data_IF_737743618477
#
_entry.id   IF_737743618477
#
_cell.length_a   1.000
_cell.length_b   1.000
_cell.length_c   1.000
_cell.angle_alpha   90.00
_cell.angle_beta   90.00
_cell.angle_gamma   90.00
#
_symmetry.space_group_name_H-M   'P 1'
#
loop_
_entity.id
_entity.type
_entity.pdbx_description
1 polymer ?
#
# COMPACT_ATOMS: atom_id res chain seq x y z
N UNK A 1 -1.52 -9.38 33.86
CA UNK A 1 0.25 -9.75 32.77
C UNK A 1 0.56 -8.82 32.46
N UNK A 2 1.99 -8.80 32.95
CA UNK A 2 2.57 -7.81 32.50
C UNK A 2 3.33 -7.84 31.29
N UNK A 3 3.29 -6.93 30.64
CA UNK A 3 3.69 -6.34 29.08
C UNK A 3 4.87 -5.83 28.82
N UNK A 4 6.04 -6.93 29.19
CA UNK A 4 7.32 -5.90 29.25
C UNK A 4 8.61 -6.89 28.42
N UNK A 5 8.38 -7.79 27.40
CA UNK A 5 8.74 -9.03 26.39
C UNK A 5 9.16 -8.54 24.48
N UNK A 6 9.19 -6.64 24.70
CA UNK A 6 9.29 -6.22 23.76
C UNK A 6 10.97 -5.67 23.68
N UNK A 7 11.94 -6.33 22.87
CA UNK A 7 13.42 -6.08 22.52
C UNK A 7 13.40 -4.44 21.92
N UNK A 8 14.07 -3.67 22.64
CA UNK A 8 13.70 -2.44 22.56
C UNK A 8 15.51 -2.44 21.53
N UNK A 9 15.56 -2.44 19.90
CA UNK A 9 17.08 -1.99 19.30
C UNK A 9 16.86 -0.67 19.26
N UNK A 10 17.53 -0.20 20.42
CA UNK A 10 18.33 1.02 20.57
C UNK A 10 19.52 0.96 19.81
N UNK A 11 19.90 1.46 18.85
CA UNK A 11 20.63 1.96 17.85
C UNK A 11 21.50 2.82 18.75
N UNK A 12 22.68 3.08 19.06
CA UNK A 12 23.60 4.20 19.85
C UNK A 12 24.25 4.57 18.69
N UNK A 13 24.33 6.07 18.49
CA UNK A 13 24.93 7.03 17.86
C UNK A 13 25.74 7.65 18.85
N UNK A 14 26.88 7.45 18.77
CA UNK A 14 27.95 8.54 19.26
C UNK A 14 27.49 10.13 19.23
N UNK A 15 28.79 10.58 20.21
CA UNK A 15 27.79 11.73 19.96
C UNK A 15 28.76 12.95 19.37
N UNK A 16 29.30 13.10 18.30
CA UNK A 16 30.47 14.16 17.81
C UNK A 16 29.41 14.07 15.92
N UNK A 17 28.94 15.23 15.79
CA UNK A 17 28.91 15.97 14.71
C UNK A 17 27.77 17.40 14.74
N UNK A 18 28.02 18.34 14.39
CA UNK A 18 27.42 19.57 14.35
C UNK A 18 26.07 19.55 13.45
N UNK A 19 25.31 20.35 12.69
CA UNK A 19 24.70 20.24 12.07
C UNK A 19 24.73 20.77 10.64
N UNK A 20 25.40 20.02 9.93
CA UNK A 20 25.70 20.17 8.39
C UNK A 20 24.87 19.02 7.57
N UNK A 21 24.36 19.30 6.19
CA UNK A 21 23.97 19.16 5.12
C UNK A 21 23.65 17.38 5.27
N UNK A 22 22.87 16.85 5.80
CA UNK A 22 22.98 15.23 5.60
C UNK A 22 23.07 14.93 4.00
N UNK A 23 23.72 15.07 3.10
CA UNK A 23 24.04 13.80 2.10
C UNK A 23 23.23 12.57 2.71
N UNK A 24 22.68 12.44 2.12
CA UNK A 24 22.20 10.81 2.58
C UNK A 24 23.13 9.57 1.72
N UNK A 25 24.20 8.66 1.88
CA UNK A 25 24.92 7.71 1.70
C UNK A 25 24.24 7.42 0.70
N UNK A 26 24.80 6.72 -0.31
CA UNK A 26 23.82 5.64 -0.94
C UNK A 26 23.31 4.46 -0.42
N UNK A 27 22.50 3.89 -0.80
CA UNK A 27 21.97 2.74 0.07
C UNK A 27 22.88 1.36 -0.57
N UNK A 28 24.08 0.96 0.79
CA UNK A 28 24.80 -0.35 0.84
C UNK A 28 23.56 -1.46 -0.28
N UNK A 29 24.17 -2.01 -0.61
CA UNK A 29 23.35 -3.12 -1.89
C UNK A 29 23.49 -4.22 -0.30
N UNK A 30 22.39 -4.69 0.20
CA UNK A 30 22.06 -5.46 1.24
C UNK A 30 22.30 -6.75 0.39
N UNK A 31 23.03 -7.98 0.26
CA UNK A 31 22.62 -9.30 -0.22
C UNK A 31 21.41 -9.70 0.07
N UNK A 32 20.69 -10.03 -1.24
CA UNK A 32 19.32 -11.11 -0.92
C UNK A 32 20.09 -11.82 0.15
N UNK A 33 19.35 -11.91 1.14
CA UNK A 33 19.21 -12.91 1.90
C UNK A 33 18.44 -14.16 1.15
N UNK A 34 19.45 -14.92 0.64
CA UNK A 34 18.52 -16.13 -0.33
C UNK A 34 18.22 -16.84 0.99
N UNK A 35 16.79 -17.08 0.93
CA UNK A 35 15.84 -17.97 1.73
C UNK A 35 15.66 -19.03 1.23
N UNK A 36 16.82 -19.38 0.78
CA UNK A 36 16.44 -21.29 -0.01
C UNK A 36 16.89 -22.18 0.91
N UNK A 37 16.48 -22.86 1.19
CA UNK A 37 15.55 -23.93 2.72
C UNK A 37 15.04 -23.32 3.73
N UNK A 38 14.03 -23.05 3.33
CA UNK A 38 12.43 -23.36 4.37
C UNK A 38 11.95 -24.87 3.70
N UNK A 39 12.30 -25.87 5.17
CA UNK A 39 11.91 -27.32 4.48
C UNK A 39 9.96 -27.12 4.65
N UNK A 40 9.45 -27.23 3.63
CA UNK A 40 8.01 -27.69 3.59
C UNK A 40 7.37 -28.61 5.03
N UNK A 41 6.36 -27.80 5.57
CA UNK A 41 5.87 -28.23 6.45
C UNK A 41 4.70 -29.51 6.09
N UNK A 42 5.30 -30.74 6.59
CA UNK A 42 5.30 -32.19 6.15
C UNK A 42 3.40 -31.86 5.57
N UNK A 43 3.32 -32.79 5.01
CA UNK A 43 1.72 -33.49 5.00
C UNK A 43 1.25 -34.15 5.87
N UNK A 44 0.24 -33.76 6.32
CA UNK A 44 -0.13 -34.35 7.71
C UNK A 44 -0.65 -35.32 6.77
N UNK A 45 -0.45 -36.48 7.28
CA UNK A 45 -1.01 -37.99 6.94
C UNK A 45 -2.20 -37.77 7.72
N UNK A 46 -3.18 -37.74 6.78
CA UNK A 46 -4.80 -38.00 7.49
C UNK A 46 -4.44 -39.77 7.28
N UNK A 47 -3.93 -40.35 8.27
CA UNK A 47 -4.74 -41.67 8.54
C UNK A 47 -6.69 -41.44 8.77
N UNK A 48 -6.75 -41.76 7.71
CA UNK A 48 -8.10 -41.81 7.25
C UNK A 48 -9.02 -42.63 7.81
N UNK A 49 -8.80 -42.42 9.30
CA UNK A 49 -10.23 -43.73 10.20
C UNK A 49 -11.41 -43.19 9.93
N UNK A 50 -12.12 -43.93 9.39
CA UNK A 50 -13.96 -43.16 9.08
C UNK A 50 -14.28 -42.92 10.33
N UNK A 51 -14.37 -42.09 11.14
CA UNK A 51 -15.35 -41.98 12.28
C UNK A 51 -15.89 -40.57 11.78
N UNK A 52 -16.57 -40.56 11.64
CA UNK A 52 -18.01 -39.98 11.33
C UNK A 52 -18.19 -38.83 12.23
N UNK A 53 -17.98 -38.05 11.25
CA UNK A 53 -18.47 -35.88 12.21
C UNK A 53 -19.66 -35.94 10.90
N UNK A 54 -20.28 -36.64 11.57
CA UNK A 54 -21.91 -35.57 11.35
C UNK A 54 -21.74 -34.57 11.74
N UNK A 55 -22.46 -33.60 11.51
CA UNK A 55 -22.33 -32.05 11.91
C UNK A 55 -23.34 -32.18 13.30
N UNK A 56 -21.65 -31.60 14.46
CA UNK A 56 -22.19 -32.02 15.71
C UNK A 56 -23.47 -31.22 16.39
N UNK A 57 -24.44 -31.81 16.41
CA UNK A 57 -25.44 -31.22 17.11
C UNK A 57 -25.39 -30.31 18.27
N UNK A 58 -26.02 -29.29 18.31
CA UNK A 58 -26.29 -28.06 19.19
C UNK A 58 -25.93 -28.37 21.06
N UNK A 59 -26.17 -29.32 21.03
CA UNK A 59 -25.86 -30.21 22.70
C UNK A 59 -24.76 -30.36 23.22
N UNK A 60 -23.37 -30.85 21.84
CA UNK A 60 -22.26 -31.37 22.74
C UNK A 60 -21.14 -30.36 22.18
N UNK A 61 -21.49 -29.08 21.73
CA UNK A 61 -20.42 -28.53 21.79
C UNK A 61 -19.72 -27.18 23.12
N UNK A 62 -18.80 -27.58 23.37
CA UNK A 62 -18.36 -26.73 24.69
C UNK A 62 -18.50 -25.17 24.30
N UNK A 63 -19.05 -24.63 25.56
CA UNK A 63 -19.36 -23.29 25.78
C UNK A 63 -18.30 -22.38 25.06
N UNK A 64 -16.94 -22.46 24.79
CA UNK A 64 -16.05 -22.09 24.68
C UNK A 64 -16.10 -22.15 22.65
N UNK A 65 -16.11 -22.89 22.52
CA UNK A 65 -16.56 -23.32 20.56
C UNK A 65 -18.09 -22.48 20.31
N UNK A 66 -19.61 -22.94 21.38
CA UNK A 66 -20.41 -21.61 20.52
C UNK A 66 -19.98 -20.25 20.90
N UNK A 67 -19.21 -19.72 21.89
CA UNK A 67 -19.10 -18.59 21.97
C UNK A 67 -18.22 -17.79 21.02
N UNK A 68 -17.16 -18.98 20.48
CA UNK A 68 -16.62 -18.41 19.23
C UNK A 68 -16.87 -17.95 17.58
N UNK A 69 -18.42 -19.66 17.52
CA UNK A 69 -18.87 -19.22 16.34
C UNK A 69 -19.93 -18.21 16.59
N UNK A 70 -20.37 -17.93 17.84
CA UNK A 70 -20.89 -16.60 17.75
C UNK A 70 -20.57 -15.18 17.34
N UNK A 71 -19.05 -15.39 17.86
CA UNK A 71 -18.03 -14.20 17.56
C UNK A 71 -18.27 -14.14 15.87
N UNK A 72 -17.83 -15.17 15.53
CA UNK A 72 -17.44 -15.25 13.99
C UNK A 72 -18.59 -14.73 13.37
N UNK A 73 -19.62 -15.48 13.65
CA UNK A 73 -20.81 -15.10 12.55
C UNK A 73 -21.48 -13.94 13.01
N UNK A 74 -20.92 -13.03 13.84
CA UNK A 74 -21.62 -11.59 13.74
C UNK A 74 -20.56 -10.31 12.35
N UNK A 75 -21.52 -9.99 11.74
CA UNK A 75 -20.78 -9.06 10.75
C UNK A 75 -19.79 -8.34 11.93
N UNK A 76 -18.25 -8.10 10.89
CA UNK A 76 -17.24 -7.10 11.33
C UNK A 76 -17.90 -5.41 11.55
N UNK A 77 -17.79 -5.58 13.07
CA UNK A 77 -18.68 -3.31 13.25
C UNK A 77 -16.88 -2.91 13.27
N UNK A 78 -16.74 -1.79 12.44
CA UNK A 78 -15.62 -0.96 13.07
C UNK A 78 -16.34 -0.26 14.38
N UNK A 79 -15.46 -0.81 15.39
CA UNK A 79 -15.99 0.33 16.77
C UNK A 79 -15.79 1.55 16.79
N UNK A 80 -14.81 2.74 15.56
CA UNK A 80 -14.62 3.69 15.68
C UNK A 80 -15.26 4.76 15.12
N UNK A 81 -16.21 5.03 15.68
CA UNK A 81 -17.44 6.30 15.16
C UNK A 81 -16.86 7.03 14.11
N UNK A 82 -17.26 7.04 12.92
CA UNK A 82 -16.71 8.16 11.84
C UNK A 82 -15.28 7.40 11.25
N UNK A 83 -14.95 6.00 11.74
CA UNK A 83 -13.89 5.84 11.04
C UNK A 83 -14.22 5.56 9.22
N UNK A 84 -13.97 6.41 9.03
CA UNK A 84 -13.82 5.97 6.85
C UNK A 84 -12.37 5.76 6.90
N UNK A 85 -12.33 4.39 6.65
CA UNK A 85 -11.07 3.69 6.14
C UNK A 85 -10.59 4.31 4.85
N UNK A 86 -9.48 5.40 5.64
CA UNK A 86 -8.91 5.97 4.57
C UNK A 86 -8.78 5.42 3.11
N UNK A 87 -8.59 6.21 2.25
CA UNK A 87 -8.58 5.88 1.06
C UNK A 87 -7.36 4.72 0.29
N UNK A 88 -6.26 4.63 1.33
CA UNK A 88 -5.82 3.98 1.88
C UNK A 88 -5.83 2.41 2.15
N UNK A 89 -6.91 2.09 2.42
CA UNK A 89 -7.65 0.80 2.65
C UNK A 89 -7.51 -0.27 1.27
N UNK A 90 -7.82 -0.10 0.41
CA UNK A 90 -7.48 -1.03 -1.16
C UNK A 90 -5.48 -0.56 -1.27
N UNK A 91 -4.75 -0.10 -0.71
CA UNK A 91 -3.72 0.30 -1.29
C UNK A 91 -3.41 -1.18 0.13
N UNK A 92 -2.40 -2.20 -0.91
CA UNK A 92 -2.27 -3.24 -0.31
C UNK A 92 -0.64 -2.58 0.01
N UNK A 93 -0.35 -2.68 1.69
CA UNK A 93 0.78 -2.53 2.25
C UNK A 93 2.10 -3.16 1.57
N UNK A 94 3.07 -2.47 1.06
CA UNK A 94 4.09 -2.62 -0.37
C UNK A 94 4.05 -2.73 -1.60
N UNK A 95 2.82 -1.95 -1.95
CA UNK A 95 2.78 -1.81 -3.38
C UNK A 95 2.85 -0.27 -3.55
N UNK A 96 4.49 -0.20 -3.46
CA UNK A 96 4.79 1.59 -3.75
C UNK A 96 4.20 1.97 -5.41
N UNK A 97 3.24 2.75 -5.47
CA UNK A 97 2.97 3.44 -6.93
C UNK A 97 4.08 4.18 -7.02
N UNK A 98 5.43 3.15 -8.10
CA UNK A 98 6.00 3.62 -8.59
C UNK A 98 5.13 4.99 -9.93
N UNK A 99 5.33 6.87 -9.52
CA UNK A 99 4.46 7.26 -9.86
C UNK A 99 4.69 7.78 -11.46
N UNK A 100 3.17 6.85 -12.68
CA UNK A 100 4.18 6.88 -13.76
C UNK A 100 4.18 8.50 -13.86
N UNK A 101 5.27 8.57 -15.55
CA UNK A 101 4.71 9.67 -15.07
C UNK A 101 3.70 10.72 -15.72
N UNK A 102 3.91 11.81 -15.08
CA UNK A 102 2.44 12.80 -14.95
C UNK A 102 2.84 13.88 -15.52
N UNK A 103 1.65 14.99 -16.29
CA UNK A 103 2.20 16.52 -15.71
C UNK A 103 2.12 17.30 -14.65
N UNK A 104 2.98 18.30 -14.89
CA UNK A 104 3.32 19.23 -13.72
C UNK A 104 2.07 19.62 -13.04
N UNK A 105 1.08 20.56 -13.95
CA UNK A 105 -0.27 21.41 -13.26
C UNK A 105 -1.22 20.47 -14.16
N UNK A 106 -2.73 20.01 -13.68
CA UNK A 106 -3.82 19.72 -14.11
C UNK A 106 -4.44 20.33 -15.46
N UNK A 107 -4.38 19.75 -16.30
CA UNK A 107 -4.88 19.99 -17.55
C UNK A 107 -6.59 20.41 -17.61
N UNK A 108 -7.27 20.18 -16.77
CA UNK A 108 -8.12 20.34 -16.82
C UNK A 108 -9.17 21.43 -15.62
N UNK A 109 -8.12 21.95 -15.13
CA UNK A 109 -8.43 23.28 -14.49
C UNK A 109 -8.92 24.20 -15.44
N UNK A 110 -9.85 25.25 -14.54
CA UNK A 110 -10.68 26.45 -15.18
C UNK A 110 -9.09 27.25 -15.09
N UNK A 111 -8.82 27.84 -16.08
CA UNK A 111 -7.61 28.90 -16.74
C UNK A 111 -6.62 28.17 -17.41
N UNK A 112 -6.23 27.17 -17.32
CA UNK A 112 -5.17 26.09 -17.67
C UNK A 112 -4.87 26.31 -19.25
N UNK A 113 -3.62 27.07 -19.15
CA UNK A 113 -3.01 27.20 -20.68
C UNK A 113 -2.20 26.15 -20.98
N UNK A 114 -2.94 24.92 -21.96
CA UNK A 114 -2.41 24.13 -22.52
C UNK A 114 -1.51 24.40 -23.55
N UNK A 115 0.10 23.94 -23.09
CA UNK A 115 0.80 23.90 -24.69
C UNK A 115 1.08 23.03 -25.75
N UNK A 116 0.71 21.63 -25.29
CA UNK A 116 0.85 20.13 -25.46
C UNK A 116 0.10 19.21 -24.89
N UNK A 117 -0.98 19.01 -25.70
CA UNK A 117 -2.17 17.57 -25.97
C UNK A 117 -1.18 16.31 -26.34
N UNK A 118 -0.96 15.27 -25.43
CA UNK A 118 -0.35 14.51 -26.32
C UNK A 118 -1.82 13.69 -26.54
N UNK A 119 -0.97 12.19 -27.92
CA UNK A 119 -2.22 11.50 -28.51
C UNK A 119 -2.41 10.79 -27.50
N UNK A 120 -3.90 10.97 -28.18
CA UNK A 120 -4.59 9.57 -27.71
C UNK A 120 -3.84 8.11 -28.00
N UNK A 121 -4.08 7.28 -26.87
CA UNK A 121 -3.01 6.03 -26.99
C UNK A 121 -4.96 5.00 -26.69
N UNK A 122 -4.84 3.78 -27.83
CA UNK A 122 -5.48 2.64 -27.35
C UNK A 122 -4.95 2.23 -26.02
N UNK A 123 -5.92 1.63 -25.62
CA UNK A 123 -5.43 0.35 -23.96
C UNK A 123 -4.31 -0.42 -24.55
N UNK A 124 -4.04 -0.86 -24.97
CA UNK A 124 -3.17 -2.04 -25.86
C UNK A 124 -2.20 -1.64 -25.74
N UNK A 125 -1.92 -0.36 -26.53
CA UNK A 125 -0.16 0.39 -27.18
C UNK A 125 -0.16 1.74 -25.57
N UNK A 126 -1.00 1.69 -24.76
CA UNK A 126 -0.27 2.32 -23.44
C UNK A 126 0.15 0.92 -22.41
N UNK A 127 0.11 -0.36 -22.62
CA UNK A 127 0.44 -1.51 -21.66
C UNK A 127 1.85 -1.91 -22.68
N UNK A 128 2.37 -1.78 -23.90
CA UNK A 128 3.80 -1.60 -24.69
C UNK A 128 4.27 -0.75 -24.34
N UNK A 129 4.13 0.79 -23.56
CA UNK A 129 4.91 1.68 -23.45
C UNK A 129 5.36 2.13 -22.28
N UNK A 130 6.93 2.37 -22.40
CA UNK A 130 7.68 2.48 -20.86
C UNK A 130 7.26 3.88 -19.96
N UNK A 131 6.53 3.54 -18.48
CA UNK A 131 6.17 4.17 -17.98
C UNK A 131 6.50 5.93 -18.17
N UNK A 132 7.90 5.69 -18.10
CA UNK A 132 9.04 6.88 -17.67
C UNK A 132 8.68 7.73 -19.15
N UNK A 133 8.32 6.75 -20.42
CA UNK A 133 8.51 7.48 -21.96
C UNK A 133 6.91 8.00 -22.62
N UNK A 134 6.35 7.79 -21.71
CA UNK A 134 4.84 8.46 -22.13
C UNK A 134 4.88 9.96 -22.05
N UNK A 135 4.42 10.44 -22.95
CA UNK A 135 4.09 12.07 -23.12
C UNK A 135 3.17 12.42 -22.24
N UNK A 136 3.33 13.65 -21.84
CA UNK A 136 2.66 14.23 -20.48
C UNK A 136 2.17 15.62 -21.37
N UNK A 137 0.61 16.22 -20.66
CA UNK A 137 0.59 17.50 -20.73
C UNK A 137 1.28 18.49 -20.34
N UNK A 138 1.83 19.21 -21.33
CA UNK A 138 2.66 20.42 -21.04
C UNK A 138 1.32 21.60 -20.91
N UNK A 139 1.61 22.38 -19.62
CA UNK A 139 0.58 22.90 -18.73
C UNK A 139 1.47 24.32 -18.14
N UNK A 140 0.86 25.85 -18.74
CA UNK A 140 1.89 26.53 -18.24
C UNK A 140 1.71 26.32 -16.52
N UNK A 141 2.48 27.35 -15.91
CA UNK A 141 2.49 27.79 -14.36
C UNK A 141 0.81 28.18 -13.99
N UNK A 142 0.15 27.90 -13.37
CA UNK A 142 -1.24 28.63 -12.83
C UNK A 142 -0.89 29.85 -12.34
N UNK A 143 0.17 30.49 -12.17
CA UNK A 143 0.62 31.81 -11.44
C UNK A 143 0.41 32.47 -13.12
N UNK A 144 1.48 32.38 -13.68
CA UNK A 144 1.76 33.18 -15.23
C UNK A 144 0.22 33.12 -15.50
N UNK A 145 -0.43 31.62 -16.09
CA UNK A 145 -1.62 32.04 -16.77
C UNK A 145 -2.87 32.40 -16.31
N UNK A 146 -2.74 32.67 -15.07
CA UNK A 146 -3.85 33.83 -14.00
C UNK A 146 -3.79 35.63 -14.30
N UNK A 147 -2.40 35.65 -14.73
CA UNK A 147 -2.21 36.89 -15.09
C UNK A 147 -2.29 37.06 -15.99
N UNK A 148 -1.30 36.49 -17.64
CA UNK A 148 -2.06 36.35 -18.78
C UNK A 148 -3.33 36.15 -19.32
N UNK A 149 -4.44 35.62 -18.58
CA UNK A 149 -5.51 35.64 -18.55
C UNK A 149 -6.03 36.81 -18.21
N UNK A 150 -5.84 37.44 -17.23
CA UNK A 150 -6.36 38.86 -16.58
C UNK A 150 -6.55 39.87 -17.36
N UNK A 151 -5.20 40.27 -18.28
CA UNK A 151 -4.71 41.00 -19.12
C UNK A 151 -5.48 40.90 -20.57
N UNK A 152 -5.95 40.13 -20.42
CA UNK A 152 -7.00 39.28 -21.48
C UNK A 152 -8.59 40.09 -21.98
N UNK A 153 -8.85 40.47 -20.65
CA UNK A 153 -10.37 41.07 -20.14
C UNK A 153 -10.11 42.73 -20.57
#
# INVERSE_FOLDING_TARGET
>A
MRRSLAPSQLSKRSPEDSPGIKTFPPPVKKEKRSCTSRKPLGSVDNEDEPNSKLPMTKEEMSEHENLIRQILAKPFKVPILNYTGSGYSTKALGVRREGARKALHDPTAPNALVLYTPPQLSAHDLLKIDKDKIQVHVVVDPVLSNIYLTWKV
#
